data_IF_913148420292
#
_entry.id   IF_913148420292
#
_cell.length_a   1.000
_cell.length_b   1.000
_cell.length_c   1.000
_cell.angle_alpha   90.00
_cell.angle_beta   90.00
_cell.angle_gamma   90.00
#
_symmetry.space_group_name_H-M   'P 1'
#
loop_
_entity.id
_entity.type
_entity.pdbx_description
1 polymer ?
#
# COMPACT_ATOMS: atom_id res chain seq x y z
N UNK A 1 28.02 -23.56 34.35
CA UNK A 1 26.81 -24.22 33.37
C UNK A 1 26.61 -23.97 32.12
N UNK A 2 26.93 -25.28 31.47
CA UNK A 2 27.16 -24.69 29.74
C UNK A 2 25.95 -25.10 29.19
N UNK A 3 25.46 -24.19 28.89
CA UNK A 3 23.90 -24.75 27.78
C UNK A 3 24.17 -24.64 26.83
N UNK A 4 24.19 -26.39 26.20
CA UNK A 4 24.03 -26.59 25.49
C UNK A 4 22.90 -26.89 24.73
N UNK A 5 22.00 -25.99 24.38
CA UNK A 5 20.15 -25.68 24.07
C UNK A 5 20.77 -26.12 22.58
N UNK A 6 20.62 -27.06 21.83
CA UNK A 6 20.49 -27.22 20.35
C UNK A 6 19.11 -26.25 20.03
N UNK A 7 19.85 -25.29 19.05
CA UNK A 7 18.63 -24.30 18.71
C UNK A 7 17.13 -24.54 18.17
N UNK A 8 16.98 -25.70 17.39
CA UNK A 8 15.45 -25.93 17.54
C UNK A 8 14.60 -26.44 18.35
N UNK A 9 15.28 -27.19 19.49
CA UNK A 9 14.68 -27.07 21.06
C UNK A 9 14.13 -25.95 21.81
N UNK A 10 14.76 -24.74 21.50
CA UNK A 10 14.41 -23.98 22.46
C UNK A 10 13.60 -23.11 21.55
N UNK A 11 13.68 -23.21 19.62
CA UNK A 11 13.01 -22.61 19.28
C UNK A 11 11.03 -23.00 19.47
N UNK A 12 11.28 -24.76 19.68
CA UNK A 12 10.20 -25.31 20.09
C UNK A 12 9.51 -24.89 20.72
N UNK A 13 10.25 -25.13 22.00
CA UNK A 13 10.02 -24.51 23.61
C UNK A 13 9.03 -23.22 23.59
N UNK A 14 9.32 -21.93 22.81
CA UNK A 14 9.25 -20.91 22.88
C UNK A 14 7.74 -20.68 21.98
N UNK A 15 8.01 -21.73 20.84
CA UNK A 15 6.78 -21.45 20.10
C UNK A 15 5.15 -21.87 20.88
N UNK A 16 5.81 -23.36 21.49
CA UNK A 16 4.94 -23.39 22.39
C UNK A 16 4.19 -23.05 23.22
N UNK A 17 5.35 -22.22 24.55
CA UNK A 17 4.87 -21.43 25.10
C UNK A 17 4.15 -19.59 24.82
N UNK A 18 4.64 -19.46 23.64
CA UNK A 18 3.49 -18.69 22.64
C UNK A 18 2.54 -18.93 22.99
N UNK A 19 2.21 -20.23 21.97
CA UNK A 19 0.93 -20.73 21.88
C UNK A 19 -0.13 -21.11 22.90
N UNK A 20 0.69 -21.50 24.35
CA UNK A 20 -0.07 -21.66 25.47
C UNK A 20 -0.37 -20.56 26.10
N UNK A 21 0.64 -19.79 26.05
CA UNK A 21 0.39 -18.11 26.27
C UNK A 21 -0.75 -17.54 25.68
N UNK A 22 -1.09 -17.63 24.83
CA UNK A 22 -2.44 -17.28 23.96
C UNK A 22 -3.13 -18.15 23.90
N UNK A 23 -3.14 -19.48 24.18
CA UNK A 23 -4.24 -20.43 24.58
C UNK A 23 -4.87 -19.90 25.72
N UNK A 24 -4.10 -20.05 26.95
CA UNK A 24 -4.75 -19.37 28.29
C UNK A 24 -5.07 -17.98 28.18
N UNK A 25 -4.90 -17.37 26.86
CA UNK A 25 -5.38 -16.07 27.05
C UNK A 25 -6.86 -15.81 26.25
N UNK A 26 -7.18 -16.89 25.53
CA UNK A 26 -8.02 -17.33 25.25
C UNK A 26 -9.03 -17.76 25.82
N UNK A 27 -8.78 -18.88 26.97
CA UNK A 27 -9.42 -19.34 28.06
C UNK A 27 -10.12 -18.30 28.76
N UNK A 28 -9.87 -17.25 29.09
CA UNK A 28 -10.32 -16.38 29.91
C UNK A 28 -10.80 -14.94 29.00
N UNK A 29 -11.10 -14.70 28.09
CA UNK A 29 -11.38 -13.66 27.24
C UNK A 29 -11.47 -14.04 25.70
N UNK A 30 -12.74 -13.96 25.29
CA UNK A 30 -13.06 -14.32 23.63
C UNK A 30 -12.57 -12.93 22.77
N UNK A 31 -11.22 -12.29 23.35
CA UNK A 31 -10.54 -10.99 22.56
C UNK A 31 -10.17 -11.59 21.04
N UNK A 32 -9.98 -12.68 21.28
CA UNK A 32 -9.08 -13.57 19.68
C UNK A 32 -10.22 -13.99 18.24
N UNK A 33 -11.17 -14.71 19.46
CA UNK A 33 -12.36 -14.54 18.39
C UNK A 33 -13.03 -13.25 17.71
N UNK A 34 -13.22 -12.50 18.41
CA UNK A 34 -13.97 -11.19 18.29
C UNK A 34 -13.07 -10.13 17.71
N UNK A 35 -11.71 -10.22 17.97
CA UNK A 35 -10.44 -9.37 16.58
C UNK A 35 -10.72 -10.48 15.11
N UNK A 36 -10.78 -11.37 15.18
CA UNK A 36 -11.09 -12.37 13.98
C UNK A 36 -12.39 -12.10 13.11
N UNK A 37 -13.44 -12.40 14.05
CA UNK A 37 -14.90 -11.52 13.63
C UNK A 37 -15.06 -9.99 12.73
N UNK A 38 -13.97 -9.41 13.87
CA UNK A 38 -13.69 -7.61 13.15
C UNK A 38 -13.01 -8.04 12.33
N UNK A 39 -12.06 -8.08 11.96
CA UNK A 39 -11.22 -8.49 10.52
C UNK A 39 -12.12 -9.11 9.13
N UNK A 40 -12.94 -9.85 9.82
CA UNK A 40 -13.86 -10.06 8.89
C UNK A 40 -14.65 -9.06 8.10
N UNK A 41 -15.53 -8.13 9.01
CA UNK A 41 -16.29 -7.21 8.90
C UNK A 41 -15.52 -6.03 8.10
N UNK A 42 -14.33 -5.96 8.98
CA UNK A 42 -13.30 -4.54 8.14
C UNK A 42 -13.38 -5.10 7.08
N UNK A 43 -12.68 -6.27 6.28
CA UNK A 43 -12.89 -6.96 4.94
C UNK A 43 -13.97 -6.80 4.17
N UNK A 44 -14.85 -6.56 4.56
CA UNK A 44 -16.04 -6.67 3.93
C UNK A 44 -16.58 -4.90 3.80
N UNK A 45 -16.16 -4.65 4.95
CA UNK A 45 -16.46 -3.10 4.51
C UNK A 45 -15.90 -2.60 4.06
N UNK A 46 -14.13 -2.66 4.13
CA UNK A 46 -13.37 -2.02 2.75
C UNK A 46 -13.68 -2.30 1.23
N UNK A 47 -14.04 -3.52 0.88
CA UNK A 47 -14.71 -4.00 -0.24
C UNK A 47 -15.65 -3.03 -0.64
N UNK A 48 -16.73 -3.05 -0.12
CA UNK A 48 -17.75 -1.93 -0.18
C UNK A 48 -17.28 -0.84 -0.14
N UNK A 49 -16.35 0.10 0.49
CA UNK A 49 -15.79 1.29 0.44
C UNK A 49 -14.82 1.30 -0.78
N UNK A 50 -14.07 0.41 -1.19
CA UNK A 50 -13.21 0.26 -2.59
C UNK A 50 -13.98 0.33 -3.96
N UNK A 51 -15.20 -0.39 -3.69
CA UNK A 51 -16.25 -0.50 -5.09
C UNK A 51 -16.90 0.82 -4.61
N UNK A 52 -17.39 1.29 -3.99
CA UNK A 52 -18.54 2.97 -4.12
C UNK A 52 -17.70 3.87 -4.30
N UNK A 53 -16.24 4.11 -3.95
CA UNK A 53 -15.31 5.23 -3.76
C UNK A 53 -14.97 5.20 -5.21
N UNK A 54 -14.58 4.03 -5.63
CA UNK A 54 -14.26 4.34 -7.13
C UNK A 54 -14.90 4.37 -8.07
N UNK A 55 -16.23 4.21 -7.80
CA UNK A 55 -17.51 4.32 -8.69
C UNK A 55 -17.60 5.74 -8.74
N UNK A 56 -17.84 6.44 -7.74
CA UNK A 56 -17.70 7.97 -7.20
C UNK A 56 -16.32 8.38 -7.85
N UNK A 57 -15.15 8.34 -7.41
CA UNK A 57 -14.11 8.83 -8.09
C UNK A 57 -14.26 8.61 -10.21
N UNK A 58 -14.47 7.84 -10.23
CA UNK A 58 -14.94 7.66 -12.33
C UNK A 58 -15.83 8.62 -12.61
N UNK A 59 -16.99 8.68 -11.77
CA UNK A 59 -18.06 9.26 -12.20
C UNK A 59 -17.36 11.10 -12.28
N UNK A 60 -16.49 11.51 -11.10
CA UNK A 60 -15.92 12.59 -11.18
C UNK A 60 -14.70 12.41 -12.51
N UNK A 61 -14.13 11.70 -13.47
CA UNK A 61 -13.95 11.90 -14.40
C UNK A 61 -11.89 11.61 -13.74
N UNK A 62 -12.05 11.41 -12.80
CA UNK A 62 -10.81 11.60 -12.09
C UNK A 62 -9.61 9.75 -13.08
N UNK A 63 -8.61 10.37 -13.23
CA UNK A 63 -7.48 9.66 -14.09
C UNK A 63 -6.97 8.26 -13.28
N UNK A 64 -7.25 6.97 -14.04
CA UNK A 64 -6.91 5.51 -12.78
C UNK A 64 -5.80 6.40 -11.93
N UNK A 65 -4.90 6.18 -12.33
CA UNK A 65 -3.27 5.84 -11.14
C UNK A 65 -4.28 7.08 -9.87
N UNK A 66 -4.33 8.50 -10.36
CA UNK A 66 -4.65 9.03 -9.55
C UNK A 66 -6.27 8.81 -8.41
N UNK A 67 -6.88 7.35 -9.49
CA UNK A 67 -7.67 7.19 -8.59
C UNK A 67 -8.06 6.40 -7.16
N UNK A 68 -6.80 5.10 -7.95
CA UNK A 68 -6.38 4.09 -6.94
C UNK A 68 -5.65 4.69 -5.44
N UNK A 69 -4.81 5.45 -5.94
CA UNK A 69 -4.04 6.57 -4.71
C UNK A 69 -5.11 6.90 -3.79
N UNK A 70 -6.17 7.63 -4.32
CA UNK A 70 -6.88 8.86 -3.64
C UNK A 70 -8.15 7.78 -2.74
N UNK A 71 -8.45 6.37 -3.45
CA UNK A 71 -9.06 5.04 -2.85
C UNK A 71 -8.19 5.17 -1.15
N UNK A 72 -7.08 4.31 -1.44
CA UNK A 72 -6.34 3.99 -0.34
C UNK A 72 -5.68 5.06 0.84
N UNK A 73 -5.49 6.27 0.28
CA UNK A 73 -5.50 7.40 1.00
C UNK A 73 -6.66 7.88 2.14
N UNK A 74 -7.44 7.82 1.20
CA UNK A 74 -9.00 7.75 2.06
C UNK A 74 -9.38 7.19 3.07
N UNK A 75 -9.06 6.00 3.13
CA UNK A 75 -9.43 4.70 3.84
C UNK A 75 -8.33 4.68 4.96
N UNK A 76 -6.66 5.01 4.41
CA UNK A 76 -6.08 5.56 5.71
C UNK A 76 -6.37 6.56 6.76
N UNK A 77 -6.73 7.69 6.13
CA UNK A 77 -7.26 9.00 7.18
C UNK A 77 -8.51 8.50 7.90
N UNK A 78 -9.57 8.09 7.32
CA UNK A 78 -10.64 7.27 7.67
C UNK A 78 -10.07 6.71 8.82
N UNK A 79 -9.25 5.58 8.55
CA UNK A 79 -8.73 4.86 10.13
C UNK A 79 -8.03 5.73 10.67
N UNK A 80 -7.04 6.30 10.25
CA UNK A 80 -6.62 6.98 11.48
C UNK A 80 -7.54 7.85 12.04
N UNK A 81 -8.90 8.90 11.83
CA UNK A 81 -9.42 9.29 12.32
C UNK A 81 -10.54 8.71 13.25
N UNK A 82 -10.47 7.79 13.00
CA UNK A 82 -11.29 6.66 14.19
C UNK A 82 -10.46 6.14 14.92
N UNK A 83 -9.38 5.41 14.68
CA UNK A 83 -8.65 4.84 15.67
C UNK A 83 -7.76 6.26 16.51
N UNK A 84 -7.96 7.52 16.10
CA UNK A 84 -7.15 8.54 17.22
C UNK A 84 -8.18 8.75 18.44
N UNK A 85 -9.34 8.97 18.17
CA UNK A 85 -10.48 9.46 19.49
C UNK A 85 -10.53 7.80 20.18
N UNK A 86 -10.61 6.58 19.49
CA UNK A 86 -11.18 5.49 20.53
C UNK A 86 -9.87 4.99 21.51
N UNK A 87 -8.63 5.70 20.87
CA UNK A 87 -7.21 5.60 21.47
C UNK A 87 -7.15 6.17 22.87
N UNK A 88 -7.97 7.71 22.50
CA UNK A 88 -7.62 8.63 23.82
C UNK A 88 -8.67 8.34 24.68
N UNK A 89 -9.72 7.76 24.14
CA UNK A 89 -10.97 7.62 25.72
C UNK A 89 -10.62 6.85 26.57
N UNK A 90 -9.92 5.46 25.85
CA UNK A 90 -8.61 4.59 26.96
C UNK A 90 -7.72 4.82 27.88
N UNK A 91 -7.24 5.90 26.84
CA UNK A 91 -5.70 6.04 27.92
C UNK A 91 -6.54 7.43 29.19
N UNK A 92 -7.74 7.75 29.36
CA UNK A 92 -8.23 8.37 30.43
C UNK A 92 -7.58 9.86 31.02
N UNK A 93 -7.11 10.22 29.54
CA UNK A 93 -6.11 11.52 29.50
C UNK A 93 -7.23 12.66 29.96
N UNK A 94 -6.56 13.79 31.09
CA UNK A 94 -7.34 14.39 31.70
C UNK A 94 -6.24 15.90 31.03
N UNK A 95 -7.30 16.78 30.22
CA UNK A 95 -6.81 17.97 29.69
C UNK A 95 -5.71 18.77 30.40
N UNK A 96 -5.24 18.34 31.89
CA UNK A 96 -4.65 19.11 32.82
C UNK A 96 -3.43 18.01 32.35
N UNK A 97 -3.63 16.78 32.09
CA UNK A 97 -2.33 15.51 32.17
C UNK A 97 -1.73 16.08 31.10
N UNK A 98 -1.92 16.74 29.66
CA UNK A 98 -1.48 17.14 28.80
C UNK A 98 -1.45 18.88 29.09
N UNK A 99 -1.59 19.64 29.84
CA UNK A 99 -0.81 20.81 29.99
C UNK A 99 0.12 20.92 30.96
N UNK A 100 -0.22 20.13 32.23
CA UNK A 100 1.00 20.10 33.37
C UNK A 100 1.94 19.42 32.96
N UNK A 101 1.48 18.24 32.68
CA UNK A 101 2.15 17.06 32.57
C UNK A 101 2.87 15.97 31.50
N UNK A 102 2.96 17.51 30.22
CA UNK A 102 3.25 16.93 28.85
C UNK A 102 3.63 15.58 28.35
N UNK A 103 5.02 15.38 29.16
CA UNK A 103 5.70 14.03 28.66
C UNK A 103 5.43 12.66 29.86
N UNK A 104 5.52 13.59 30.96
CA UNK A 104 5.28 12.84 32.42
C UNK A 104 4.26 11.46 32.49
N UNK A 105 3.38 12.01 31.75
CA UNK A 105 2.17 10.57 31.57
C UNK A 105 2.64 9.41 30.70
N UNK A 106 3.71 9.69 29.81
CA UNK A 106 4.46 8.78 29.35
C UNK A 106 5.05 8.39 29.86
N UNK A 107 6.19 8.59 30.60
CA UNK A 107 7.25 8.52 31.80
C UNK A 107 6.91 7.53 32.48
N UNK A 108 5.77 7.89 33.00
CA UNK A 108 5.36 6.89 34.20
C UNK A 108 5.19 5.21 33.85
N UNK A 109 5.85 4.44 34.69
CA UNK A 109 6.04 3.00 34.36
C UNK A 109 4.81 2.07 34.31
N UNK A 110 3.42 2.94 35.19
CA UNK A 110 1.93 2.56 34.90
C UNK A 110 1.61 1.58 34.20
N UNK A 111 1.99 2.42 32.65
CA UNK A 111 1.71 1.78 31.18
C UNK A 111 2.28 0.68 31.39
N UNK A 112 3.37 0.08 31.83
CA UNK A 112 4.21 -1.15 32.09
C UNK A 112 3.87 -1.96 33.04
N UNK A 113 3.84 -1.78 33.58
CA UNK A 113 3.45 -2.40 34.91
C UNK A 113 2.13 -3.20 34.82
N UNK A 114 1.99 -4.53 35.61
CA UNK A 114 0.92 -5.14 35.06
C UNK A 114 -0.35 -4.76 35.94
N UNK A 115 -0.93 -3.95 34.92
CA UNK A 115 -2.18 -3.22 35.47
C UNK A 115 -3.21 -4.20 36.15
N UNK A 116 -4.60 -3.41 36.36
CA UNK A 116 -5.97 -4.44 36.62
C UNK A 116 -6.39 -4.76 35.43
N UNK A 117 -6.97 -5.99 35.77
CA UNK A 117 -7.80 -6.36 34.14
C UNK A 117 -8.23 -5.23 33.26
N UNK A 118 -7.90 -5.65 32.10
CA UNK A 118 -8.33 -4.47 31.01
C UNK A 118 -10.10 -3.92 31.17
N UNK A 119 -10.29 -2.59 31.10
CA UNK A 119 -12.16 -2.87 31.22
C UNK A 119 -12.52 -3.26 29.61
N UNK A 120 -13.98 -2.95 30.39
CA UNK A 120 -14.89 -4.12 28.64
C UNK A 120 -14.59 -2.74 27.65
N UNK A 121 -14.52 -1.78 27.81
CA UNK A 121 -13.93 -0.53 26.90
C UNK A 121 -12.84 -0.86 26.23
N UNK A 122 -11.45 -0.69 27.40
CA UNK A 122 -10.19 -1.28 26.56
C UNK A 122 -10.47 -2.27 26.14
N UNK A 123 -11.22 -3.69 26.68
CA UNK A 123 -11.26 -5.25 25.40
C UNK A 123 -11.61 -4.74 23.81
N UNK A 124 -13.02 -4.04 23.84
CA UNK A 124 -13.39 -3.86 22.73
C UNK A 124 -12.28 -2.65 21.50
N UNK A 125 -12.19 -1.95 22.36
CA UNK A 125 -11.15 -1.08 21.77
C UNK A 125 -9.90 -1.54 20.82
N UNK A 126 -9.51 -2.84 21.77
CA UNK A 126 -7.99 -3.48 21.60
C UNK A 126 -8.45 -4.52 20.39
N UNK A 127 -9.20 -5.32 20.56
CA UNK A 127 -10.27 -5.95 19.06
C UNK A 127 -10.55 -5.20 18.39
N UNK A 128 -11.03 -4.17 18.21
CA UNK A 128 -11.45 -3.43 17.13
C UNK A 128 -10.19 -2.35 16.11
N UNK A 129 -9.34 -2.73 16.82
CA UNK A 129 -8.05 -2.59 16.59
C UNK A 129 -6.70 -3.12 16.07
N UNK A 130 -7.23 -4.21 16.99
CA UNK A 130 -6.80 -5.79 16.29
C UNK A 130 -6.96 -5.71 15.13
N UNK A 131 -8.20 -6.06 14.71
CA UNK A 131 -9.11 -6.41 13.78
C UNK A 131 -8.93 -5.45 12.59
N UNK A 132 -8.47 -4.26 12.47
CA UNK A 132 -8.20 -3.43 11.62
C UNK A 132 -6.40 -3.87 11.21
N UNK A 133 -5.64 -3.93 12.03
CA UNK A 133 -4.12 -4.01 11.65
C UNK A 133 -4.01 -5.58 10.87
N UNK A 134 -5.00 -6.27 11.64
CA UNK A 134 -4.83 -7.61 10.62
C UNK A 134 -5.79 -7.49 8.98
N UNK A 135 -6.33 -6.72 8.63
CA UNK A 135 -7.06 -5.83 7.66
C UNK A 135 -6.06 -5.71 7.15
N UNK A 136 -5.08 -4.81 7.15
CA UNK A 136 -3.97 -4.14 6.43
C UNK A 136 -2.90 -5.05 6.24
N UNK A 137 -2.72 -5.96 6.90
CA UNK A 137 -1.34 -7.25 6.64
C UNK A 137 -2.24 -8.06 5.68
N UNK A 138 -3.25 -7.84 5.66
CA UNK A 138 -4.25 -8.78 4.41
C UNK A 138 -3.91 -7.94 3.14
N UNK A 139 -4.74 -6.72 3.53
CA UNK A 139 -4.56 -6.07 1.72
C UNK A 139 -3.33 -5.54 1.30
N UNK A 140 -2.25 -5.57 2.03
CA UNK A 140 -0.51 -5.29 1.94
C UNK A 140 -0.39 -6.51 1.11
N UNK A 141 -0.59 -7.54 1.73
CA UNK A 141 -0.32 -9.20 1.47
C UNK A 141 -0.89 -9.57 -0.18
N UNK A 142 -1.91 -8.83 -0.60
CA UNK A 142 -2.77 -9.26 -1.60
C UNK A 142 -1.81 -8.17 -2.42
N UNK A 143 -2.35 -7.30 -2.68
CA UNK A 143 -1.73 -5.96 -3.27
C UNK A 143 -0.02 -6.27 -3.43
N UNK A 144 0.62 -6.39 -2.84
CA UNK A 144 2.45 -6.02 -2.96
C UNK A 144 3.02 -7.23 -2.45
N UNK A 145 2.52 -8.54 -2.27
CA UNK A 145 2.49 -9.89 -1.50
C UNK A 145 3.88 -9.56 -0.39
N UNK A 146 4.42 -10.99 0.31
CA UNK A 146 4.77 -11.22 1.57
C UNK A 146 6.17 -10.58 1.90
N UNK A 147 7.10 -10.67 0.49
CA UNK A 147 7.95 -10.00 0.56
C UNK A 147 8.49 -8.37 0.74
N UNK A 148 6.93 -7.33 0.64
CA UNK A 148 7.29 -5.92 0.71
C UNK A 148 7.62 -5.18 1.97
N UNK A 149 8.52 -4.37 2.26
CA UNK A 149 8.47 -3.74 3.31
C UNK A 149 7.70 -2.96 4.02
N UNK A 150 6.47 -2.59 3.22
CA UNK A 150 5.24 -2.20 3.66
C UNK A 150 5.11 -3.63 4.62
N UNK A 151 4.17 -4.63 4.48
CA UNK A 151 4.44 -5.92 4.29
C UNK A 151 4.71 -6.23 5.74
N UNK A 152 6.12 -6.34 6.13
CA UNK A 152 6.92 -6.12 7.15
C UNK A 152 6.30 -5.31 8.42
N UNK A 153 6.31 -4.00 7.99
CA UNK A 153 6.10 -3.56 8.64
C UNK A 153 4.87 -3.11 9.66
N UNK A 154 3.90 -3.35 8.83
CA UNK A 154 2.58 -3.83 9.24
C UNK A 154 2.58 -5.06 9.94
N UNK A 155 3.30 -6.15 9.54
CA UNK A 155 3.02 -7.49 10.39
C UNK A 155 3.82 -7.44 11.92
N UNK A 156 5.24 -6.52 11.62
CA UNK A 156 5.66 -5.81 12.88
C UNK A 156 4.83 -5.35 14.22
N UNK A 157 4.41 -3.80 13.46
CA UNK A 157 3.38 -3.75 14.52
C UNK A 157 2.00 -4.16 14.54
N UNK A 158 1.56 -5.04 13.78
CA UNK A 158 0.56 -6.14 14.77
C UNK A 158 0.99 -7.47 15.47
N UNK A 159 2.23 -8.01 15.22
CA UNK A 159 2.67 -8.23 16.47
C UNK A 159 2.82 -7.82 17.85
N UNK A 160 3.58 -6.66 17.70
CA UNK A 160 3.69 -5.98 18.70
C UNK A 160 2.29 -5.69 19.93
N UNK A 161 1.73 -4.93 18.89
CA UNK A 161 0.03 -5.05 19.57
C UNK A 161 -0.53 -5.82 19.87
N UNK A 162 -0.08 -7.13 19.25
CA UNK A 162 -0.91 -8.32 19.59
C UNK A 162 -0.28 -8.83 20.63
N UNK A 163 0.84 -8.87 21.04
CA UNK A 163 1.94 -9.07 22.44
C UNK A 163 1.55 -8.04 23.77
N UNK A 164 0.82 -7.20 23.23
CA UNK A 164 0.40 -6.74 24.62
C UNK A 164 -0.61 -6.98 25.74
N UNK A 165 -1.34 -7.86 25.06
CA UNK A 165 -2.65 -7.86 25.50
C UNK A 165 -2.49 -9.29 26.67
N UNK A 166 -1.43 -10.29 26.34
CA UNK A 166 -0.80 -11.33 26.98
C UNK A 166 -0.14 -10.56 28.24
N UNK A 167 0.73 -9.50 27.74
CA UNK A 167 1.83 -9.08 28.84
C UNK A 167 0.34 -8.14 29.79
N UNK A 168 -0.63 -7.96 29.56
CA UNK A 168 -1.50 -6.97 30.77
C UNK A 168 -0.79 -5.71 30.18
N UNK A 169 -0.56 -5.23 29.22
CA UNK A 169 0.33 -4.07 29.04
C UNK A 169 -0.76 -3.23 27.75
N UNK A 170 -1.91 -3.44 27.30
CA UNK A 170 -2.62 -3.18 26.26
C UNK A 170 -2.28 -1.47 25.89
N UNK A 171 -2.54 -0.77 26.91
CA UNK A 171 -2.94 0.64 27.35
C UNK A 171 -1.31 1.42 26.65
N UNK A 172 -0.36 0.05 27.00
CA UNK A 172 1.32 0.67 25.95
C UNK A 172 1.07 0.38 24.57
N UNK A 173 0.36 -0.35 24.44
CA UNK A 173 -0.03 -0.88 22.80
C UNK A 173 -1.02 0.59 22.11
N UNK A 174 -1.86 0.63 22.75
CA UNK A 174 -2.82 1.70 22.32
C UNK A 174 -2.12 2.82 22.39
N UNK A 175 -1.26 3.72 23.07
CA UNK A 175 -0.70 4.89 23.19
C UNK A 175 0.61 4.61 22.19
N UNK A 176 1.52 3.66 22.26
CA UNK A 176 2.06 3.97 20.81
C UNK A 176 1.33 3.87 19.72
N UNK A 177 0.34 3.14 19.55
CA UNK A 177 -0.16 2.93 17.88
C UNK A 177 -1.15 4.42 17.71
N UNK A 178 -1.28 4.90 18.58
CA UNK A 178 -2.07 6.27 18.29
C UNK A 178 -1.06 7.65 18.25
N UNK A 179 0.39 7.31 18.72
CA UNK A 179 1.73 8.23 18.21
C UNK A 179 1.69 7.85 16.27
N UNK A 180 1.90 6.86 16.69
CA UNK A 180 2.42 6.41 15.44
C UNK A 180 0.75 6.73 14.03
N UNK A 181 -0.12 6.73 14.16
CA UNK A 181 -1.39 6.85 14.06
C UNK A 181 -1.41 8.74 13.60
N UNK A 182 -1.65 9.15 14.49
CA UNK A 182 -1.14 10.59 14.50
C UNK A 182 -0.34 11.09 13.58
N UNK A 183 0.97 10.65 13.36
CA UNK A 183 2.39 11.10 12.17
C UNK A 183 1.49 10.58 10.89
N UNK A 184 1.24 9.28 10.76
CA UNK A 184 0.53 8.68 9.79
C UNK A 184 -0.72 9.46 8.91
N UNK A 185 -1.44 10.23 9.90
CA UNK A 185 -2.46 10.76 9.58
C UNK A 185 -2.40 12.41 8.42
N UNK A 186 -0.78 12.82 9.51
CA UNK A 186 -0.59 13.79 8.55
C UNK A 186 0.42 13.67 7.04
N UNK A 187 1.44 12.14 7.21
CA UNK A 187 1.48 11.95 6.04
C UNK A 187 0.70 11.73 4.94
N UNK A 188 -1.04 11.15 5.33
CA UNK A 188 -1.66 10.77 4.61
C UNK A 188 -2.40 11.83 3.82
N UNK A 189 -2.60 13.17 5.09
CA UNK A 189 -3.36 14.41 4.39
C UNK A 189 -2.08 15.14 3.41
N UNK A 190 -1.06 14.95 3.51
CA UNK A 190 0.12 15.66 2.88
C UNK A 190 -0.26 14.71 1.39
N UNK A 191 0.15 13.77 0.90
CA UNK A 191 -0.86 12.88 0.31
C UNK A 191 -1.83 13.17 -0.67
N UNK A 192 -2.68 13.45 0.36
CA UNK A 192 -4.49 14.07 -0.13
C UNK A 192 -4.02 15.51 -0.77
N UNK A 193 -3.47 16.04 0.17
CA UNK A 193 -3.69 17.54 -0.90
C UNK A 193 -2.83 17.51 -1.86
N UNK A 194 -1.21 16.60 -2.17
CA UNK A 194 -1.00 16.34 -2.95
C UNK A 194 -1.57 16.19 -4.75
N UNK A 195 -1.94 14.72 -4.26
CA UNK A 195 -2.92 14.31 -5.04
C UNK A 195 -4.08 15.21 -5.80
N UNK A 196 -4.89 16.01 -4.95
CA UNK A 196 -5.96 16.72 -5.37
C UNK A 196 -5.54 18.45 -6.11
N UNK A 197 -4.05 18.41 -5.42
CA UNK A 197 -3.11 19.37 -6.04
C UNK A 197 -3.05 19.07 -7.80
N UNK A 198 -2.35 17.72 -7.50
CA UNK A 198 -2.20 16.92 -9.44
C UNK A 198 -3.06 17.28 -9.75
N UNK A 199 -4.41 16.70 -9.50
CA UNK A 199 -5.93 16.57 -10.31
C UNK A 199 -6.83 18.13 -10.59
N UNK A 200 -6.40 18.91 -9.92
CA UNK A 200 -7.35 20.53 -9.63
C UNK A 200 -6.41 21.23 -10.86
N UNK A 201 -4.70 20.57 -11.19
CA UNK A 201 -3.79 21.88 -11.68
C UNK A 201 -3.14 23.05 -10.45
N UNK A 202 -3.72 22.52 -9.71
CA UNK A 202 -3.80 24.11 -8.41
C UNK A 202 -2.15 23.74 -8.08
N UNK A 203 -2.13 24.89 -8.14
CA UNK A 203 -0.34 26.07 -7.67
C UNK A 203 -0.47 26.09 -6.09
N UNK A 204 -1.46 26.42 -5.69
CA UNK A 204 -1.66 26.48 -4.17
C UNK A 204 -1.88 25.75 -3.37
N UNK A 205 -3.12 24.41 -4.25
CA UNK A 205 -3.18 23.40 -3.15
C UNK A 205 -1.35 22.38 -3.58
N UNK A 206 -0.43 22.47 -4.11
CA UNK A 206 0.89 22.02 -4.08
C UNK A 206 1.68 22.91 -2.92
N UNK A 207 1.54 24.39 -2.74
CA UNK A 207 2.52 25.44 -1.70
C UNK A 207 1.89 24.38 -0.21
N UNK A 208 0.42 24.50 -0.29
CA UNK A 208 -0.23 23.71 1.07
C UNK A 208 0.56 22.41 1.54
N UNK A 209 0.35 21.54 0.15
CA UNK A 209 0.99 20.12 0.27
C UNK A 209 2.34 20.36 0.97
N UNK A 210 3.06 20.75 -0.01
CA UNK A 210 4.94 21.42 0.57
C UNK A 210 4.50 21.75 1.65
N UNK A 211 3.95 22.75 2.18
CA UNK A 211 3.65 23.29 4.10
C UNK A 211 3.47 21.99 4.70
N UNK A 212 2.87 21.09 4.57
CA UNK A 212 1.97 20.16 5.85
C UNK A 212 3.32 19.09 5.49
N UNK A 213 3.92 18.96 4.30
CA UNK A 213 5.28 17.64 4.36
C UNK A 213 6.13 18.14 5.12
N UNK A 214 6.30 19.67 5.30
CA UNK A 214 7.46 20.01 6.38
C UNK A 214 6.73 19.75 7.34
N UNK A 215 5.51 20.73 7.75
CA UNK A 215 4.79 19.73 8.96
C UNK A 215 5.14 18.30 9.51
N UNK A 216 4.91 17.46 8.48
CA UNK A 216 5.34 16.54 8.86
C UNK A 216 6.45 15.75 9.07
N UNK A 217 7.36 16.41 8.54
CA UNK A 217 9.16 16.10 8.91
C UNK A 217 9.69 16.55 10.31
N UNK A 218 9.18 17.86 10.28
CA UNK A 218 9.04 18.07 11.83
C UNK A 218 8.62 16.82 13.01
N UNK A 219 7.03 16.58 12.88
CA UNK A 219 6.95 15.75 13.48
C UNK A 219 7.21 14.68 13.72
N UNK A 220 7.61 13.67 12.61
CA UNK A 220 8.52 12.76 12.26
C UNK A 220 9.90 12.87 13.09
N UNK A 221 10.70 13.50 12.97
CA UNK A 221 11.78 13.76 13.35
C UNK A 221 11.64 13.37 15.10
N UNK A 222 11.07 15.07 15.12
CA UNK A 222 10.44 14.73 17.17
C UNK A 222 10.04 13.32 17.13
N UNK A 223 9.24 12.50 16.79
CA UNK A 223 8.82 11.45 17.08
C UNK A 223 9.81 10.27 16.98
N UNK A 224 10.18 10.14 16.10
CA UNK A 224 11.50 9.12 16.04
C UNK A 224 12.48 9.07 16.48
N UNK A 225 13.19 10.19 16.05
CA UNK A 225 14.66 10.37 17.38
C UNK A 225 14.42 10.85 18.67
N UNK A 226 13.13 11.11 19.36
CA UNK A 226 12.86 11.48 20.15
C UNK A 226 12.00 10.86 21.06
N UNK A 227 10.84 10.68 20.67
CA UNK A 227 9.71 9.87 21.56
C UNK A 227 9.92 8.18 21.71
N UNK A 228 10.15 7.95 20.08
CA UNK A 228 9.53 6.82 20.23
C UNK A 228 10.77 5.91 20.78
N UNK A 229 12.32 6.23 20.40
CA UNK A 229 13.56 5.37 21.45
C UNK A 229 13.33 6.34 22.92
N UNK A 230 12.99 7.06 23.36
CA UNK A 230 13.28 7.22 24.97
C UNK A 230 11.90 6.52 25.60
N UNK A 231 10.86 6.78 25.08
CA UNK A 231 9.37 6.44 26.05
C UNK A 231 8.61 4.88 25.61
N UNK A 232 9.49 4.16 24.33
CA UNK A 232 8.93 3.05 23.75
C UNK A 232 9.87 1.73 23.62
N UNK A 233 11.11 2.17 22.79
CA UNK A 233 11.98 1.22 22.98
C UNK A 233 12.78 1.13 23.99
N UNK A 234 13.09 2.18 24.87
CA UNK A 234 14.49 1.90 26.03
C UNK A 234 13.57 1.57 27.16
N UNK A 235 12.12 1.78 27.57
CA UNK A 235 11.59 1.00 28.45
C UNK A 235 11.26 -0.15 28.20
N UNK A 236 10.20 -0.41 27.08
CA UNK A 236 10.75 -1.88 26.24
C UNK A 236 11.50 -2.92 26.62
N UNK A 237 12.70 -2.76 25.95
CA UNK A 237 14.05 -2.95 26.68
C UNK A 237 14.01 -3.21 28.25
N UNK A 238 13.89 -2.21 28.96
CA UNK A 238 14.41 -2.73 30.44
C UNK A 238 13.30 -3.63 31.52
N UNK A 239 11.86 -3.51 30.68
CA UNK A 239 11.15 -4.45 31.23
C UNK A 239 11.89 -6.15 31.07
N UNK A 240 12.02 -6.07 29.75
CA UNK A 240 12.46 -7.58 29.44
C UNK A 240 13.67 -7.29 30.10
N UNK A 241 14.78 -6.74 30.54
CA UNK A 241 16.03 -7.11 31.73
C UNK A 241 15.90 -7.14 33.48
N UNK A 242 14.37 -6.59 33.84
CA UNK A 242 14.10 -6.43 35.02
C UNK A 242 13.43 -7.76 35.58
N UNK A 243 12.66 -8.66 34.86
CA UNK A 243 11.86 -9.67 35.46
C UNK A 243 10.73 -9.68 35.01
N UNK A 244 10.39 -10.80 34.43
CA UNK A 244 9.57 -11.38 34.36
C UNK A 244 8.86 -12.71 34.54
N UNK A 245 8.16 -13.24 34.60
CA UNK A 245 7.62 -15.15 35.05
C UNK A 245 8.07 -15.41 33.83
N UNK A 246 9.23 -16.39 33.95
CA UNK A 246 9.50 -16.73 33.44
C UNK A 246 8.75 -17.57 32.11
N UNK A 247 7.55 -17.58 32.44
CA UNK A 247 6.22 -18.44 30.96
C UNK A 247 5.96 -16.69 30.41
N UNK A 248 6.43 -15.68 30.72
CA UNK A 248 5.64 -14.36 29.60
C UNK A 248 7.42 -14.05 29.22
N UNK A 249 8.58 -14.19 28.83
CA UNK A 249 9.41 -14.09 28.71
C UNK A 249 10.01 -14.18 27.01
N UNK A 250 9.33 -15.55 26.97
CA UNK A 250 9.34 -15.57 25.61
C UNK A 250 8.04 -14.42 24.63
N UNK A 251 6.84 -14.31 25.51
CA UNK A 251 6.14 -12.88 24.28
C UNK A 251 6.24 -11.70 25.00
N UNK A 252 7.29 -11.90 25.40
CA UNK A 252 8.04 -9.80 25.50
C UNK A 252 9.25 -9.87 25.12
N UNK A 253 9.87 -10.99 24.95
CA UNK A 253 11.01 -10.91 23.78
C UNK A 253 10.65 -11.01 22.49
N UNK A 254 9.46 -11.28 21.74
CA UNK A 254 8.42 -10.99 20.52
C UNK A 254 8.54 -9.85 20.56
N UNK A 255 7.88 -9.16 21.58
CA UNK A 255 7.28 -7.70 21.76
C UNK A 255 8.09 -6.81 21.37
N UNK A 256 9.39 -7.14 22.32
CA UNK A 256 10.68 -6.26 22.05
C UNK A 256 11.05 -6.58 20.45
N UNK A 257 11.59 -7.39 20.52
CA UNK A 257 12.11 -7.37 18.68
C UNK A 257 11.23 -7.06 17.70
N UNK A 258 10.12 -7.30 17.52
CA UNK A 258 9.12 -6.82 16.73
C UNK A 258 8.90 -5.22 17.07
N UNK A 259 8.93 -4.46 18.18
CA UNK A 259 8.62 -3.13 18.41
C UNK A 259 10.00 -2.56 17.80
N UNK A 260 10.95 -3.16 17.93
CA UNK A 260 12.68 -2.55 17.21
C UNK A 260 12.56 -2.91 15.72
N UNK A 261 12.14 -3.96 15.26
CA UNK A 261 12.14 -4.03 13.75
C UNK A 261 11.12 -3.70 13.01
N UNK A 262 9.79 -2.50 13.41
CA UNK A 262 9.26 -1.86 13.05
C UNK A 262 9.85 -0.45 13.40
N UNK A 263 10.49 -0.37 14.30
CA UNK A 263 11.27 1.14 14.28
C UNK A 263 12.18 0.74 13.42
N UNK A 264 12.75 0.16 13.43
CA UNK A 264 14.02 0.18 12.04
C UNK A 264 13.78 0.38 10.62
N UNK A 265 12.44 -0.59 10.37
CA UNK A 265 11.97 -0.23 8.65
C UNK A 265 11.21 0.69 8.58
N UNK A 266 10.57 1.03 9.64
CA UNK A 266 9.67 2.44 9.31
C UNK A 266 10.57 3.70 9.10
N UNK A 267 11.78 3.51 9.95
CA UNK A 267 12.91 4.74 10.02
C UNK A 267 13.38 4.96 8.52
N UNK A 268 13.81 3.48 7.92
CA UNK A 268 14.21 3.26 6.65
C UNK A 268 13.61 3.98 5.51
N UNK A 269 12.45 3.11 5.50
CA UNK A 269 11.11 3.13 4.54
C UNK A 269 10.39 4.70 4.58
N UNK A 270 10.58 5.37 5.45
CA UNK A 270 10.12 6.65 5.62
C UNK A 270 10.60 7.63 4.26
N UNK A 271 9.30 8.58 3.79
CA UNK A 271 9.63 9.78 3.18
C UNK A 271 10.86 10.90 3.29
N UNK A 272 11.32 10.65 4.96
CA UNK A 272 12.30 11.61 5.29
C UNK A 272 13.54 10.82 5.37
N UNK A 273 13.78 9.79 5.22
CA UNK A 273 14.87 9.11 5.08
C UNK A 273 15.27 8.97 3.37
N UNK A 274 14.09 8.69 2.45
CA UNK A 274 14.59 8.71 1.06
C UNK A 274 14.53 10.05 0.83
N UNK A 275 13.96 10.99 1.47
CA UNK A 275 14.57 12.63 0.73
C UNK A 275 15.89 13.42 1.46
N UNK A 276 16.45 12.90 2.34
CA UNK A 276 17.70 12.95 2.90
C UNK A 276 18.60 11.70 1.93
N UNK A 277 18.49 10.56 1.75
CA UNK A 277 19.16 9.62 0.87
C UNK A 277 19.39 10.42 -0.85
N UNK A 278 17.88 11.09 -1.16
CA UNK A 278 18.26 11.43 -2.10
C UNK A 278 18.66 12.75 -2.61
N UNK A 279 18.79 13.64 -1.72
CA UNK A 279 19.68 14.67 -1.48
C UNK A 279 21.08 14.57 -1.43
N UNK A 280 21.62 13.42 -1.06
CA UNK A 280 23.31 12.95 -0.50
C UNK A 280 23.15 12.50 -2.03
N UNK A 281 22.67 11.66 -2.85
CA UNK A 281 23.04 11.12 -3.87
C UNK A 281 22.69 12.24 -5.00
N UNK A 282 22.28 13.26 -4.84
CA UNK A 282 22.19 14.36 -5.77
C UNK A 282 20.94 14.06 -6.85
N UNK A 283 20.27 12.91 -6.23
CA UNK A 283 19.25 12.62 -7.38
C UNK A 283 17.99 13.63 -7.50
N UNK A 284 16.80 13.96 -8.68
CA UNK A 284 15.97 15.12 -8.45
C UNK A 284 15.30 14.65 -7.34
N UNK A 285 14.66 15.64 -6.54
CA UNK A 285 13.91 16.09 -5.48
C UNK A 285 12.36 16.26 -6.20
N UNK A 286 11.68 15.69 -6.54
CA UNK A 286 10.12 15.82 -6.98
C UNK A 286 9.63 15.37 -5.60
N UNK A 287 8.35 16.20 -5.09
CA UNK A 287 8.01 15.39 -3.84
C UNK A 287 6.50 14.42 -3.65
N UNK A 288 6.34 14.26 -5.23
CA UNK A 288 5.35 13.12 -6.10
C UNK A 288 6.46 11.58 -5.88
N UNK A 289 7.73 12.23 -6.55
CA UNK A 289 8.42 10.49 -6.03
C UNK A 289 9.10 10.62 -4.93
N UNK A 290 9.24 11.44 -3.71
CA UNK A 290 9.22 11.35 -1.86
C UNK A 290 7.95 10.82 -1.32
N UNK A 291 6.82 11.12 -2.34
CA UNK A 291 5.45 10.82 -1.84
C UNK A 291 4.98 9.54 -2.04
N UNK A 292 5.09 9.11 -3.38
CA UNK A 292 4.55 7.69 -4.16
C UNK A 292 5.41 6.91 -4.50
N UNK A 293 7.12 6.67 -4.21
CA UNK A 293 7.85 5.99 -4.70
C UNK A 293 7.34 3.83 -4.63
N UNK A 294 6.73 4.14 -3.64
CA UNK A 294 5.97 2.49 -3.29
C UNK A 294 5.29 2.20 -3.86
N UNK A 295 3.90 2.65 -4.07
CA UNK A 295 3.40 3.06 -5.04
C UNK A 295 3.36 3.08 -6.65
N UNK A 296 4.44 3.62 -6.84
CA UNK A 296 5.17 3.72 -8.82
C UNK A 296 5.57 2.28 -8.81
N UNK A 297 6.35 1.19 -8.07
CA UNK A 297 6.72 0.13 -8.35
C UNK A 297 6.06 -0.77 -8.34
N UNK A 298 4.67 -0.73 -7.77
CA UNK A 298 3.38 -1.70 -7.99
C UNK A 298 2.73 -1.72 -8.98
N UNK A 299 2.66 -0.28 -9.41
CA UNK A 299 1.79 0.19 -10.51
C UNK A 299 2.94 -0.23 -12.37
N UNK A 300 3.99 0.32 -11.99
CA UNK A 300 5.02 -0.57 -13.43
C UNK A 300 4.56 -1.93 -13.62
N UNK A 301 4.65 -2.77 -12.25
CA UNK A 301 4.27 -4.39 -12.34
C UNK A 301 3.29 -4.95 -12.85
N UNK A 302 2.64 -3.85 -12.20
CA UNK A 302 0.94 -4.40 -13.07
C UNK A 302 0.37 -3.54 -14.52
N UNK A 303 1.35 -2.57 -15.47
CA UNK A 303 1.18 -2.49 -16.33
C UNK A 303 1.95 -3.35 -17.05
N UNK A 304 3.53 -3.88 -16.87
CA UNK A 304 4.17 -5.06 -17.77
C UNK A 304 3.89 -6.29 -17.30
N UNK A 305 3.09 -6.76 -16.69
CA UNK A 305 2.29 -8.11 -16.47
C UNK A 305 0.98 -7.91 -17.48
N UNK A 306 1.03 -7.24 -18.60
CA UNK A 306 -0.17 -7.32 -19.51
C UNK A 306 1.07 -7.84 -20.78
N UNK A 307 2.38 -7.25 -21.01
CA UNK A 307 2.94 -7.67 -22.21
C UNK A 307 4.84 -8.22 -21.36
N UNK A 308 4.70 -9.00 -21.41
CA UNK A 308 6.32 -10.22 -21.40
C UNK A 308 6.28 -11.39 -21.01
N UNK A 309 5.69 -12.40 -21.79
CA UNK A 309 6.50 -13.95 -21.89
C UNK A 309 7.97 -13.91 -22.19
N UNK A 310 8.65 -14.41 -21.71
CA UNK A 310 10.39 -14.16 -22.62
C UNK A 310 11.14 -12.73 -22.08
N UNK A 311 12.03 -12.95 -21.21
CA UNK A 311 13.51 -13.39 -21.34
C UNK A 311 13.91 -13.04 -19.56
N UNK A 312 14.99 -14.56 -19.76
CA UNK A 312 15.90 -15.27 -18.46
C UNK A 312 17.17 -13.45 -18.49
N UNK A 313 17.70 -13.56 -17.24
CA UNK A 313 18.24 -12.46 -16.91
C UNK A 313 19.60 -12.37 -17.34
N UNK A 314 20.71 -11.87 -18.13
CA UNK A 314 21.95 -11.56 -17.91
C UNK A 314 22.20 -9.43 -17.60
N UNK A 315 23.07 -10.08 -16.03
CA UNK A 315 23.81 -9.15 -15.64
C UNK A 315 24.71 -8.61 -16.65
N UNK A 316 25.01 -7.10 -17.06
CA UNK A 316 26.35 -6.67 -17.08
C UNK A 316 26.02 -5.29 -16.57
N UNK A 317 26.60 -4.77 -15.37
CA UNK A 317 27.30 -3.35 -15.21
C UNK A 317 27.49 -2.33 -15.72
N UNK A 318 27.09 -1.04 -14.92
CA UNK A 318 27.68 0.42 -15.16
C UNK A 318 27.56 1.13 -16.67
N UNK A 319 26.65 2.03 -16.53
CA UNK A 319 26.98 3.14 -17.27
C UNK A 319 26.45 4.38 -16.73
N UNK A 320 27.17 5.26 -15.60
CA UNK A 320 27.61 6.63 -16.42
C UNK A 320 26.99 7.94 -16.97
N UNK A 321 26.47 9.07 -16.31
CA UNK A 321 26.08 9.94 -16.55
C UNK A 321 26.51 10.22 -17.79
N UNK A 322 25.49 10.34 -18.86
CA UNK A 322 25.79 11.42 -20.00
C UNK A 322 24.44 11.98 -20.21
N UNK A 323 25.06 13.46 -20.60
CA UNK A 323 23.74 14.19 -21.13
C UNK A 323 22.96 14.22 -21.98
N UNK A 324 21.80 14.74 -22.13
CA UNK A 324 20.70 14.04 -22.78
C UNK A 324 20.71 14.58 -24.10
N UNK A 325 21.12 12.84 -25.21
CA UNK A 325 21.61 13.47 -26.86
C UNK A 325 20.15 13.83 -27.48
N UNK A 326 20.13 15.35 -27.63
CA UNK A 326 19.41 15.49 -28.25
C UNK A 326 18.86 15.05 -29.60
N UNK A 327 20.01 14.50 -29.89
CA UNK A 327 19.75 13.50 -32.01
C UNK A 327 19.48 12.26 -31.96
N UNK A 328 19.19 11.42 -30.16
CA UNK A 328 19.23 10.30 -30.34
C UNK A 328 17.48 10.52 -30.71
N UNK A 329 16.97 11.30 -29.81
CA UNK A 329 15.15 11.68 -29.93
C UNK A 329 14.79 12.24 -31.48
N UNK A 330 15.35 12.60 -32.01
CA UNK A 330 15.25 13.08 -33.27
C UNK A 330 15.26 12.45 -34.41
N UNK A 331 16.27 10.98 -34.35
CA UNK A 331 16.21 9.77 -35.25
C UNK A 331 15.19 9.06 -34.21
N UNK A 332 14.59 8.78 -33.34
CA UNK A 332 13.34 8.20 -32.94
C UNK A 332 12.05 8.74 -33.63
N UNK A 333 12.20 9.83 -33.26
CA UNK A 333 10.69 11.10 -34.22
C UNK A 333 11.17 10.95 -35.90
N UNK A 334 11.96 11.07 -36.04
CA UNK A 334 12.07 10.44 -37.39
C UNK A 334 11.59 8.99 -38.26
N UNK A 335 12.64 8.07 -37.37
CA UNK A 335 11.99 6.53 -37.39
C UNK A 335 10.35 6.60 -37.50
N UNK A 336 9.57 7.11 -36.48
CA UNK A 336 8.23 6.59 -35.75
C UNK A 336 7.45 7.61 -37.57
N UNK A 337 7.82 8.69 -37.95
CA UNK A 337 7.55 9.09 -38.85
C UNK A 337 7.49 8.71 -40.06
N UNK A 338 8.71 7.68 -40.35
CA UNK A 338 8.64 6.96 -41.62
C UNK A 338 7.80 5.51 -41.70
N UNK A 339 7.63 4.81 -40.10
CA UNK A 339 6.67 3.39 -40.01
C UNK A 339 5.85 4.73 -39.86
N UNK A 340 4.64 5.47 -39.22
CA UNK A 340 3.38 6.03 -39.96
C UNK A 340 3.52 6.09 -41.02
N UNK A 341 4.61 6.83 -41.82
CA UNK A 341 4.07 7.24 -43.68
C UNK A 341 4.32 5.51 -44.15
N UNK A 342 4.78 4.86 -43.63
CA UNK A 342 4.57 3.06 -44.42
C UNK A 342 3.35 3.32 -44.15
N UNK A 343 2.70 2.83 -43.08
CA UNK A 343 1.37 2.56 -42.96
C UNK A 343 0.60 2.83 -43.30
N UNK A 344 0.48 4.42 -43.53
CA UNK A 344 -0.32 4.81 -44.32
C UNK A 344 -0.28 4.35 -46.06
N UNK A 345 0.80 4.40 -46.08
CA UNK A 345 0.85 3.94 -47.61
C UNK A 345 0.16 2.59 -47.89
N UNK A 346 0.95 1.57 -47.03
CA UNK A 346 0.18 -0.18 -46.73
C UNK A 346 -1.37 -0.08 -46.75
N UNK A 347 -1.86 1.20 -45.64
CA UNK A 347 -3.43 1.04 -45.59
C UNK A 347 -4.42 1.81 -46.93
N UNK A 348 -3.43 2.60 -47.97
CA UNK A 348 -4.31 2.76 -49.06
C UNK A 348 -3.62 2.03 -49.78
N UNK A 349 -2.85 1.27 -50.31
CA UNK A 349 -2.64 -0.02 -51.00
C UNK A 349 -3.48 -0.76 -50.59
N UNK A 350 -3.83 -1.36 -49.58
CA UNK A 350 -4.90 -2.01 -48.54
C UNK A 350 -6.36 -1.89 -49.09
N UNK A 351 -6.54 -0.55 -48.94
CA UNK A 351 -8.07 -0.20 -50.07
C UNK A 351 -8.02 0.13 -51.26
N UNK A 352 -6.86 0.43 -51.81
CA UNK A 352 -7.17 -0.01 -53.35
C UNK A 352 -7.66 -1.01 -53.74
N UNK A 353 -6.61 -2.49 -53.01
CA UNK A 353 -6.87 -3.64 -53.32
C UNK A 353 -8.58 -4.07 -52.89
N UNK A 354 -8.95 -3.74 -51.99
CA UNK A 354 -10.19 -4.10 -51.71
C UNK A 354 -11.06 -3.63 -52.37
N UNK A 355 -11.21 -2.23 -52.95
CA UNK A 355 -12.19 -1.77 -53.77
C UNK A 355 -12.02 -2.46 -55.28
N UNK A 356 -10.99 -2.73 -55.90
CA UNK A 356 -10.62 -3.21 -57.02
C UNK A 356 -11.05 -4.88 -57.00
N UNK A 357 -11.14 -5.34 -56.07
CA UNK A 357 -11.91 -6.47 -55.87
C UNK A 357 -13.27 -6.24 -55.88
N UNK A 358 -13.89 -5.07 -55.01
CA UNK A 358 -15.49 -4.92 -55.01
C UNK A 358 -15.79 -4.54 -56.86
N UNK A 359 -14.87 -3.88 -57.62
CA UNK A 359 -15.52 -3.42 -58.94
C UNK A 359 -15.43 -4.68 -59.41
N UNK A 360 -14.30 -5.48 -59.47
CA UNK A 360 -14.38 -6.90 -59.99
C UNK A 360 -15.45 -8.10 -59.93
N UNK A 361 -16.22 -7.62 -58.70
CA UNK A 361 -17.33 -8.61 -58.23
C UNK A 361 -18.07 -8.34 -58.66
N UNK A 362 -18.90 -6.94 -59.05
CA UNK A 362 -19.69 -5.92 -59.47
C UNK A 362 -19.75 -6.18 -61.23
N UNK A 363 -18.03 -6.05 -61.60
CA UNK A 363 -18.10 -6.55 -63.14
C UNK A 363 -18.53 -8.10 -63.44
N UNK A 364 -18.52 -9.25 -62.49
CA UNK A 364 -18.59 -10.67 -63.21
C UNK A 364 -20.22 -10.85 -62.78
N UNK A 365 -20.95 -10.20 -61.93
CA UNK A 365 -21.82 -10.01 -61.77
C UNK A 365 -23.11 -9.87 -62.82
N UNK A 366 -22.60 -8.38 -63.10
CA UNK A 366 -23.28 -8.09 -64.56
C UNK A 366 -23.57 -8.45 -65.94
N UNK A 367 -22.18 -9.19 -66.00
CA UNK A 367 -21.83 -10.09 -66.80
C UNK A 367 -22.55 -11.34 -67.11
N UNK A 368 -22.78 -12.11 -66.03
CA UNK A 368 -23.64 -13.30 -65.77
C UNK A 368 -24.87 -12.92 -65.82
N UNK A 369 -25.79 -12.04 -65.64
CA UNK A 369 -26.85 -11.03 -65.56
C UNK A 369 -27.62 -11.26 -67.08
N UNK A 370 -26.27 -10.48 -67.75
CA UNK A 370 -26.50 -10.42 -69.44
C UNK A 370 -26.21 -11.61 -70.13
N UNK A 371 -25.51 -12.51 -69.85
CA UNK A 371 -25.78 -13.87 -70.29
C UNK A 371 -26.57 -14.84 -70.28
N UNK A 372 -27.41 -14.78 -69.03
CA UNK A 372 -28.74 -14.91 -68.81
C UNK A 372 -29.88 -14.57 -69.46
N UNK A 373 -30.10 -13.42 -69.76
CA UNK A 373 -30.73 -12.64 -70.73
C UNK A 373 -30.74 -13.09 -72.35
N UNK A 374 -29.36 -13.21 -72.63
CA UNK A 374 -29.34 -13.58 -74.02
C UNK A 374 -29.30 -15.14 -74.17
N UNK A 375 -29.62 -16.05 -73.14
CA UNK A 375 -29.90 -17.42 -73.50
C UNK A 375 -31.22 -17.25 -73.44
N UNK A 376 -31.95 -16.88 -72.12
CA UNK A 376 -33.39 -16.85 -72.18
C UNK A 376 -34.01 -16.44 -73.94
N UNK A 377 -33.41 -15.42 -74.29
CA UNK A 377 -34.15 -14.88 -75.95
C UNK A 377 -33.70 -16.26 -77.00
N UNK A 378 -32.63 -16.61 -76.94
CA UNK A 378 -32.03 -17.48 -77.98
C UNK A 378 -33.31 -18.95 -77.70
N UNK A 379 -33.96 -19.45 -76.47
CA UNK A 379 -34.87 -20.31 -75.90
C UNK A 379 -35.96 -19.92 -76.61
N UNK A 380 -36.54 -19.18 -76.56
CA UNK A 380 -37.74 -18.49 -77.30
C UNK A 380 -37.67 -18.10 -78.87
N UNK A 381 -36.56 -18.23 -79.52
CA UNK A 381 -36.29 -17.82 -80.80
C UNK A 381 -37.06 -19.25 -81.66
N UNK A 382 -35.97 -20.51 -81.02
CA UNK A 382 -35.92 -21.99 -81.53
C UNK A 382 -37.65 -22.63 -80.80
N UNK A 383 -38.18 -21.74 -79.85
CA UNK A 383 -40.04 -22.17 -79.91
C UNK A 383 -40.27 -21.96 -81.15
N UNK A 384 -40.17 -20.41 -81.80
CA UNK A 384 -40.96 -19.71 -82.60
C UNK A 384 -40.70 -20.28 -84.14
N UNK A 385 -39.86 -21.69 -84.17
CA UNK A 385 -39.60 -22.29 -85.74
C UNK A 385 -39.52 -23.57 -85.52
N UNK A 386 -40.30 -24.16 -84.50
CA UNK A 386 -40.99 -25.63 -84.27
C UNK A 386 -42.01 -25.59 -84.28
#
# INVERSE_FOLDING_TARGET
MSWKCTNFGCFRALLANVVNATVISVDQIGVVPWSLFLWIVWLFLHTIYKKLFQSLLKRISVKEPQRTRLVKIYWAIAFAGMSIPFAFQNLNLTLEDIKIKKYHVLETQKWLSKGPLPSVQTKLSYVLLSGFYLNNICETSIERGFRNIEFLIHEFLAIFFITTFPLRCVLFGIAFTTVINIEKLFLELTKLISTLGSVAKSKTLHIVSFSLFILHSLIWSFLYLHIVPKYFLLKSFAKTKHGGDVQQISVMLASTFSLWAFYVLEVFSSPISRAVINYLYSKTNNLENLLFKNDQAVEQTTQNGTHSCNEEPDFVEKRQESKPNSEKNKENLLLLYHTVKCVIRIKRKLNRIRSKKESSTDENEQNLAQKQEDNMNESEQVSKDA
#
